data_IF_065322703924
#
_entry.id   IF_065322703924
#
_cell.length_a   1.000
_cell.length_b   1.000
_cell.length_c   1.000
_cell.angle_alpha   90.00
_cell.angle_beta   90.00
_cell.angle_gamma   90.00
#
_symmetry.space_group_name_H-M   'P 1'
#
loop_
_entity.id
_entity.type
_entity.pdbx_description
1 polymer ?
#
# COMPACT_ATOMS: atom_id res chain seq x y z
N UNK A 1 -24.41 -41.76 -25.00
CA UNK A 1 -22.96 -41.26 -25.15
C UNK A 1 -22.70 -39.89 -25.14
N UNK A 2 -22.46 -39.66 -24.05
CA UNK A 2 -22.20 -38.27 -23.27
C UNK A 2 -21.33 -38.42 -22.17
N UNK A 3 -20.09 -38.29 -22.67
CA UNK A 3 -18.57 -38.03 -21.73
C UNK A 3 -18.43 -37.05 -20.92
N UNK A 4 -18.77 -36.82 -19.70
CA UNK A 4 -18.49 -35.51 -18.71
C UNK A 4 -17.48 -35.80 -18.77
N UNK A 5 -16.86 -34.45 -19.42
CA UNK A 5 -15.42 -33.88 -19.87
C UNK A 5 -14.91 -33.32 -17.22
N UNK A 6 -14.83 -34.46 -16.97
CA UNK A 6 -13.84 -34.92 -15.72
C UNK A 6 -12.54 -33.78 -15.46
N UNK A 7 -12.91 -32.38 -15.29
CA UNK A 7 -11.66 -31.31 -15.14
C UNK A 7 -11.00 -31.81 -14.17
N UNK A 8 -10.22 -32.94 -13.85
CA UNK A 8 -9.66 -33.32 -12.74
C UNK A 8 -8.20 -32.67 -12.65
N UNK A 9 -8.62 -31.73 -12.21
CA UNK A 9 -7.26 -30.77 -11.93
C UNK A 9 -6.73 -30.99 -10.27
N UNK A 10 -5.62 -31.70 -10.24
CA UNK A 10 -5.09 -32.51 -9.35
C UNK A 10 -5.09 -31.89 -7.78
N UNK A 11 -5.96 -32.15 -6.64
CA UNK A 11 -5.97 -31.35 -5.51
C UNK A 11 -4.91 -30.32 -4.95
N UNK A 12 -3.60 -31.10 -5.22
CA UNK A 12 -2.28 -30.63 -5.06
C UNK A 12 -1.69 -29.22 -5.59
N UNK A 13 -2.37 -29.14 -6.75
CA UNK A 13 -2.60 -27.22 -7.31
C UNK A 13 -3.46 -26.91 -7.41
N UNK A 14 -5.11 -26.91 -6.40
CA UNK A 14 -5.65 -26.31 -6.41
C UNK A 14 -5.29 -25.57 -4.99
N UNK A 15 -4.82 -26.91 -3.94
CA UNK A 15 -3.89 -26.35 -2.96
C UNK A 15 -3.35 -24.98 -2.69
N UNK A 16 -2.45 -25.66 -3.37
CA UNK A 16 -1.10 -24.23 -3.76
C UNK A 16 -1.26 -23.00 -4.52
N UNK A 17 -2.34 -23.12 -5.29
CA UNK A 17 -3.46 -21.42 -5.86
C UNK A 17 -4.06 -21.20 -4.60
N UNK A 18 -4.67 -21.69 -3.92
CA UNK A 18 -5.87 -21.08 -2.46
C UNK A 18 -4.51 -20.47 -1.58
N UNK A 19 -3.28 -21.43 -0.88
CA UNK A 19 -2.51 -20.37 -0.68
C UNK A 19 -1.51 -19.29 -1.18
N UNK A 20 -1.48 -19.56 -2.24
CA UNK A 20 -0.80 -18.07 -2.98
C UNK A 20 -1.97 -16.51 -3.04
N UNK A 21 -2.88 -17.61 -3.12
CA UNK A 21 -3.83 -16.61 -3.39
C UNK A 21 -4.25 -15.81 -1.76
N UNK A 22 -4.28 -16.33 -0.62
CA UNK A 22 -4.31 -16.14 0.71
C UNK A 22 -2.91 -15.16 0.87
N UNK A 23 -1.99 -15.39 0.47
CA UNK A 23 -0.93 -14.68 0.71
C UNK A 23 -0.66 -13.12 -0.24
N UNK A 24 -1.37 -13.28 -1.27
CA UNK A 24 -1.65 -12.02 -1.87
C UNK A 24 -2.45 -11.18 -1.19
N UNK A 25 -3.50 -11.81 -1.05
CA UNK A 25 -4.66 -11.05 -0.24
C UNK A 25 -4.21 -10.34 1.20
N UNK A 26 -2.98 -11.04 1.72
CA UNK A 26 -2.47 -10.61 2.59
C UNK A 26 -1.21 -9.22 2.82
N UNK A 27 -0.68 -9.51 0.99
CA UNK A 27 -0.57 -8.26 1.13
C UNK A 27 -0.99 -6.85 0.55
N UNK A 28 -2.67 -7.07 0.13
CA UNK A 28 -3.84 -6.36 0.29
C UNK A 28 -3.95 -5.29 1.71
N UNK A 29 -4.34 -6.50 2.58
CA UNK A 29 -4.39 -6.35 4.12
C UNK A 29 -3.43 -5.60 4.35
N UNK A 30 -2.38 -5.69 4.09
CA UNK A 30 -1.25 -4.82 4.32
C UNK A 30 -0.82 -3.50 3.89
N UNK A 31 -1.50 -3.10 2.60
CA UNK A 31 -1.51 -1.95 1.54
C UNK A 31 -2.44 -1.52 1.97
N UNK A 32 -3.24 -1.76 2.80
CA UNK A 32 -4.71 -1.06 3.48
C UNK A 32 -4.20 -0.47 4.95
N UNK A 33 -3.60 -1.62 5.63
CA UNK A 33 -3.22 -0.89 6.66
C UNK A 33 -2.40 0.66 6.59
N UNK A 34 -1.46 0.33 5.78
CA UNK A 34 -0.75 1.58 5.38
C UNK A 34 -1.14 2.52 5.48
N UNK A 35 -2.38 2.40 4.24
CA UNK A 35 -3.63 3.53 4.04
C UNK A 35 -4.00 4.17 4.54
N UNK A 36 -4.59 3.61 5.53
CA UNK A 36 -6.04 3.55 6.93
C UNK A 36 -4.65 4.63 8.03
N UNK A 37 -3.63 3.89 7.79
CA UNK A 37 -2.68 4.52 9.04
C UNK A 37 -2.49 5.74 8.38
N UNK A 38 -2.05 6.11 6.91
CA UNK A 38 -1.39 7.67 6.47
C UNK A 38 -2.27 8.43 6.47
N UNK A 39 -3.86 8.26 6.44
CA UNK A 39 -5.50 9.01 6.59
C UNK A 39 -5.41 9.23 7.95
N UNK A 40 -5.16 8.46 9.05
CA UNK A 40 -5.21 9.23 10.46
C UNK A 40 -4.13 10.34 10.92
N UNK A 41 -2.50 10.15 10.40
CA UNK A 41 -2.03 10.65 10.73
C UNK A 41 -2.02 12.12 9.80
N UNK A 42 -2.83 11.95 8.54
CA UNK A 42 -2.85 13.07 7.68
C UNK A 42 -3.83 14.26 8.24
N UNK A 43 -4.95 13.53 8.66
CA UNK A 43 -6.26 13.90 9.66
C UNK A 43 -6.13 14.64 10.66
N UNK A 44 -4.73 14.19 11.69
CA UNK A 44 -4.00 14.68 13.10
C UNK A 44 -2.75 15.99 12.01
N UNK A 45 -2.40 15.53 11.23
CA UNK A 45 -1.28 16.90 10.48
C UNK A 45 -2.30 18.36 9.60
N UNK A 46 -3.74 17.74 8.93
CA UNK A 46 -3.96 18.86 8.41
C UNK A 46 -5.13 19.37 9.62
N UNK A 47 -5.62 19.06 11.04
CA UNK A 47 -6.27 19.40 11.61
C UNK A 47 -7.51 19.11 11.34
N UNK A 48 -7.93 18.54 10.64
CA UNK A 48 -9.40 18.30 9.68
C UNK A 48 -10.34 17.72 10.66
N UNK A 49 -11.32 18.31 10.72
CA UNK A 49 -12.75 18.07 11.71
C UNK A 49 -13.30 16.76 10.92
N UNK A 50 -13.76 16.74 9.84
CA UNK A 50 -14.18 15.69 9.28
C UNK A 50 -13.53 14.50 8.22
N UNK A 51 -13.78 13.25 7.85
CA UNK A 51 -13.05 12.00 6.88
C UNK A 51 -14.75 11.36 6.78
N UNK A 52 -14.73 11.32 4.96
CA UNK A 52 -15.94 10.97 4.60
C UNK A 52 -17.07 11.29 5.32
N UNK A 53 -17.08 12.74 5.30
CA UNK A 53 -18.68 12.94 6.03
C UNK A 53 -19.03 12.42 7.49
N UNK A 54 -18.13 11.89 8.55
CA UNK A 54 -18.00 11.45 9.72
C UNK A 54 -17.45 12.44 10.43
N UNK A 55 -17.07 12.30 11.68
CA UNK A 55 -15.75 13.02 12.23
C UNK A 55 -15.16 12.24 12.13
N UNK A 56 -13.76 13.06 12.09
CA UNK A 56 -12.37 12.60 11.98
C UNK A 56 -11.87 11.64 13.28
N UNK A 57 -10.89 10.85 13.05
CA UNK A 57 -10.63 10.08 14.18
C UNK A 57 -10.28 11.41 15.13
N UNK A 58 -9.14 12.23 14.64
CA UNK A 58 -8.81 13.19 16.07
C UNK A 58 -9.63 13.89 16.47
N UNK A 59 -10.69 14.29 15.14
CA UNK A 59 -11.76 15.55 16.47
C UNK A 59 -12.62 14.27 17.61
N UNK A 60 -12.70 12.99 17.20
CA UNK A 60 -13.34 12.34 18.30
C UNK A 60 -12.99 12.15 19.46
N UNK A 61 -11.00 11.65 19.17
CA UNK A 61 -10.46 11.10 20.60
C UNK A 61 -9.58 11.95 20.81
N UNK A 62 -9.05 12.73 20.09
CA UNK A 62 -8.06 13.93 20.05
C UNK A 62 -6.36 13.45 19.50
N UNK A 63 -5.96 14.58 19.01
CA UNK A 63 -4.77 14.42 18.26
C UNK A 63 -3.95 13.22 19.02
N UNK A 64 -3.30 13.24 20.18
CA UNK A 64 -2.71 12.23 20.92
C UNK A 64 -3.02 10.63 20.37
N UNK A 65 -4.24 10.40 20.92
CA UNK A 65 -4.74 8.94 20.49
C UNK A 65 -4.64 8.80 19.02
N UNK A 66 -4.86 9.74 18.19
CA UNK A 66 -5.30 9.23 16.54
C UNK A 66 -4.17 8.83 16.01
N UNK A 67 -3.03 9.98 16.85
CA UNK A 67 -1.62 9.52 16.29
C UNK A 67 -0.78 7.97 16.71
N UNK A 68 -1.50 7.59 18.17
CA UNK A 68 -0.84 6.38 18.56
C UNK A 68 -2.00 5.31 17.62
N UNK A 69 -2.86 5.67 17.19
CA UNK A 69 -3.52 4.63 16.11
C UNK A 69 -3.11 3.97 14.80
N UNK A 70 -2.63 5.42 14.70
CA UNK A 70 -2.12 4.97 12.93
C UNK A 70 -0.41 4.33 13.54
N UNK A 71 0.07 4.91 14.38
CA UNK A 71 1.70 3.95 15.06
C UNK A 71 1.05 2.62 15.08
N UNK A 72 0.23 1.92 15.56
CA UNK A 72 -0.05 0.86 15.97
C UNK A 72 -0.70 -0.24 14.73
N UNK A 73 -1.63 1.16 13.86
CA UNK A 73 -1.92 0.19 12.48
C UNK A 73 -0.65 0.06 11.60
N UNK A 74 0.56 1.06 11.48
CA UNK A 74 2.02 0.84 10.89
C UNK A 74 2.36 -0.45 11.10
N UNK A 75 3.13 -0.41 13.08
CA UNK A 75 3.23 -2.05 13.86
C UNK A 75 2.20 -3.30 12.95
N UNK A 76 0.86 -3.22 13.04
CA UNK A 76 0.34 -4.21 12.61
C UNK A 76 0.52 -4.72 11.08
N UNK A 77 0.96 -3.63 10.45
CA UNK A 77 0.95 -3.87 8.79
C UNK A 77 2.53 -4.41 8.61
N UNK A 78 3.26 -3.96 9.41
CA UNK A 78 5.06 -4.30 9.40
C UNK A 78 5.18 -6.28 9.81
N UNK A 79 4.00 -6.39 11.08
CA UNK A 79 4.23 -7.59 12.02
C UNK A 79 3.43 -8.73 11.15
N UNK A 80 2.25 -8.30 10.04
CA UNK A 80 1.75 -8.94 9.23
C UNK A 80 2.85 -9.30 7.71
N UNK A 81 3.45 -8.51 7.45
CA UNK A 81 4.69 -8.41 6.05
C UNK A 81 5.33 -9.54 6.66
N UNK A 82 6.22 -9.67 8.37
CA UNK A 82 7.17 -10.33 8.64
C UNK A 82 6.59 -11.36 8.52
N UNK A 83 5.48 -11.85 8.55
CA UNK A 83 4.81 -13.00 8.74
C UNK A 83 4.81 -13.65 7.04
N UNK A 84 5.27 -12.61 5.87
CA UNK A 84 4.98 -13.54 4.20
C UNK A 84 6.19 -13.88 4.54
N UNK A 85 7.13 -14.28 5.39
CA UNK A 85 8.80 -14.63 5.31
C UNK A 85 9.60 -14.29 3.98
N UNK A 86 9.14 -13.17 3.71
CA UNK A 86 9.60 -12.73 2.10
C UNK A 86 10.50 -10.78 2.03
N UNK A 87 11.97 -11.21 2.49
CA UNK A 87 12.65 -9.61 2.71
C UNK A 87 12.15 -8.93 1.65
N UNK A 88 12.49 -9.06 0.58
CA UNK A 88 11.88 -8.03 -0.73
C UNK A 88 10.94 -7.83 -0.30
N UNK A 89 9.56 -8.71 -0.21
CA UNK A 89 7.98 -8.23 0.05
C UNK A 89 8.49 -6.88 1.20
N UNK A 90 9.14 -7.35 2.06
CA UNK A 90 9.14 -6.28 3.40
C UNK A 90 9.71 -4.90 2.98
N UNK A 91 10.88 -5.19 2.41
CA UNK A 91 11.97 -3.95 1.70
C UNK A 91 10.66 -3.08 0.89
N UNK A 92 9.92 -3.67 -0.08
CA UNK A 92 9.28 -2.92 -0.84
C UNK A 92 8.12 -1.99 -0.32
N UNK A 93 7.64 -2.73 0.85
CA UNK A 93 6.72 -1.86 1.65
C UNK A 93 7.19 -1.16 2.65
N UNK A 94 8.32 -1.70 3.02
CA UNK A 94 9.00 -0.23 4.03
C UNK A 94 9.36 1.14 2.49
N UNK A 95 9.85 0.62 1.41
CA UNK A 95 10.01 1.86 0.80
C UNK A 95 8.80 2.87 0.19
N UNK A 96 7.71 1.88 0.20
CA UNK A 96 6.40 2.72 -0.06
C UNK A 96 6.07 3.36 1.16
N UNK A 97 6.16 3.13 2.17
CA UNK A 97 5.91 4.31 3.23
C UNK A 97 7.25 5.15 3.77
N UNK A 98 8.47 4.66 3.29
CA UNK A 98 9.45 6.16 2.92
C UNK A 98 8.37 7.09 2.03
N UNK A 99 8.27 6.68 1.24
CA UNK A 99 7.95 7.53 -0.27
C UNK A 99 6.78 8.12 0.45
N UNK A 100 5.79 7.99 0.93
CA UNK A 100 4.65 8.70 1.92
C UNK A 100 4.93 9.48 2.73
N UNK A 101 5.86 9.33 3.33
CA UNK A 101 6.60 10.10 4.35
C UNK A 101 7.03 11.05 3.65
N UNK A 102 8.24 11.09 2.48
CA UNK A 102 8.58 11.77 1.67
C UNK A 102 7.94 12.60 0.83
N UNK A 103 6.48 11.92 0.33
CA UNK A 103 5.83 13.29 0.05
C UNK A 103 4.94 13.84 1.01
N UNK A 104 4.93 14.09 2.13
CA UNK A 104 4.11 14.75 3.31
C UNK A 104 4.76 16.10 3.99
N UNK A 105 6.85 15.18 3.60
CA UNK A 105 7.75 16.31 4.10
C UNK A 105 7.75 17.22 2.95
N UNK A 106 7.65 17.00 1.49
CA UNK A 106 7.28 17.47 0.26
C UNK A 106 6.40 18.74 0.58
N UNK A 107 5.45 18.22 0.91
CA UNK A 107 4.25 18.65 1.12
C UNK A 107 4.45 20.12 2.16
N UNK A 108 4.34 19.67 3.31
CA UNK A 108 5.45 20.29 4.47
C UNK A 108 5.92 21.85 4.30
N UNK A 109 7.23 21.16 3.10
CA UNK A 109 8.43 22.40 2.94
C UNK A 109 8.68 23.28 1.71
N UNK A 110 6.87 23.31 0.99
CA UNK A 110 7.28 23.40 -0.43
C UNK A 110 7.11 24.92 -0.25
N UNK A 111 7.68 25.21 -1.13
CA UNK A 111 8.16 26.83 -1.44
C UNK A 111 7.50 27.33 -2.64
N UNK A 112 7.08 28.24 -2.65
CA UNK A 112 5.72 28.97 -3.86
C UNK A 112 6.36 28.92 -4.98
N UNK A 113 7.74 29.24 -5.46
CA UNK A 113 8.04 28.83 -6.57
C UNK A 113 8.08 27.48 -7.47
N UNK A 114 8.00 26.43 -6.28
CA UNK A 114 7.91 24.41 -6.66
C UNK A 114 6.37 24.63 -6.58
N UNK A 115 5.18 25.22 -5.61
CA UNK A 115 4.09 25.24 -6.02
C UNK A 115 3.57 25.27 -7.34
N UNK A 116 4.48 25.90 -8.03
CA UNK A 116 3.92 26.05 -9.81
C UNK A 116 4.81 25.62 -10.38
N UNK A 117 5.34 24.17 -9.87
CA UNK A 117 6.34 23.56 -10.93
C UNK A 117 5.55 22.15 -10.95
N UNK A 118 5.36 22.10 -12.11
CA UNK A 118 4.71 20.29 -12.90
C UNK A 118 5.95 19.81 -12.34
N UNK A 119 7.19 19.15 -12.43
CA UNK A 119 7.67 18.38 -12.11
C UNK A 119 7.37 18.01 -10.47
N UNK A 120 7.58 19.26 -9.37
CA UNK A 120 7.34 18.87 -8.47
C UNK A 120 6.18 18.58 -7.97
N UNK A 121 5.13 18.84 -8.34
CA UNK A 121 3.77 18.06 -8.46
C UNK A 121 3.31 17.15 -9.15
N UNK A 122 3.94 16.72 -10.00
CA UNK A 122 4.68 14.97 -10.65
C UNK A 122 5.05 14.36 -9.14
N UNK A 123 6.27 14.77 -8.79
CA UNK A 123 6.90 13.70 -7.77
C UNK A 123 6.39 14.02 -6.56
N UNK A 124 5.60 14.79 -6.22
CA UNK A 124 5.02 15.07 -4.94
C UNK A 124 3.97 13.67 -4.94
N UNK A 125 3.31 14.07 -6.36
CA UNK A 125 1.77 12.85 -6.47
C UNK A 125 2.43 11.79 -6.50
N UNK A 126 3.97 11.31 -7.01
CA UNK A 126 4.31 9.71 -6.63
C UNK A 126 4.51 9.14 -5.29
N UNK A 127 5.29 10.02 -4.71
CA UNK A 127 5.36 9.74 -3.46
C UNK A 127 3.91 9.91 -2.75
N UNK A 128 3.35 10.49 -2.57
CA UNK A 128 2.01 10.78 -1.61
C UNK A 128 1.18 9.97 -2.09
N UNK A 129 1.00 9.23 -3.29
CA UNK A 129 -0.24 7.87 -4.07
C UNK A 129 0.39 6.88 -4.82
N UNK A 130 1.24 7.36 -5.77
CA UNK A 130 1.11 6.25 -6.86
C UNK A 130 2.74 5.38 -6.22
N UNK A 131 3.40 5.73 -4.91
CA UNK A 131 4.59 4.92 -4.64
C UNK A 131 4.28 3.65 -3.98
N UNK A 132 2.92 3.97 -3.01
CA UNK A 132 2.32 2.67 -1.92
C UNK A 132 1.73 2.15 -3.51
N UNK A 133 0.86 2.15 -4.26
CA UNK A 133 0.33 1.25 -5.26
C UNK A 133 1.46 0.88 -6.50
N UNK A 134 2.07 0.91 -6.35
CA UNK A 134 3.48 0.68 -7.47
C UNK A 134 4.17 -0.77 -6.62
N UNK A 135 4.28 -0.25 -5.74
CA UNK A 135 5.30 -1.04 -4.89
C UNK A 135 4.48 -1.99 -4.29
N UNK A 136 2.99 -2.23 -3.82
CA UNK A 136 2.17 -3.17 -3.68
C UNK A 136 2.37 -4.06 -4.63
N UNK A 137 1.56 -3.80 -6.10
CA UNK A 137 1.28 -4.29 -7.37
C UNK A 137 2.63 -5.31 -7.57
N UNK A 138 3.86 -4.43 -7.16
CA UNK A 138 5.54 -5.21 -7.69
C UNK A 138 5.77 -6.45 -6.47
N UNK A 139 4.91 -6.12 -5.34
CA UNK A 139 4.99 -6.88 -4.11
C UNK A 139 4.10 -8.07 -4.16
N UNK A 140 3.23 -8.33 -4.75
CA UNK A 140 2.33 -9.19 -5.34
C UNK A 140 3.16 -10.00 -6.24
N UNK A 141 3.35 -9.13 -7.13
CA UNK A 141 4.59 -9.81 -8.33
C UNK A 141 5.47 -11.38 -7.78
N UNK A 142 6.04 -10.23 -7.09
CA UNK A 142 7.74 -11.06 -6.55
C UNK A 142 7.41 -11.79 -5.24
N UNK A 143 5.71 -12.13 -4.50
CA UNK A 143 5.75 -13.32 -3.71
C UNK A 143 5.27 -14.32 -4.44
N UNK A 144 4.33 -14.14 -5.51
CA UNK A 144 4.00 -15.23 -6.86
C UNK A 144 5.72 -15.63 -7.03
N UNK A 145 6.41 -15.08 -7.01
CA UNK A 145 7.77 -15.85 -7.94
C UNK A 145 7.76 -15.32 -9.64
N UNK A 146 7.00 -14.47 -9.61
CA UNK A 146 7.22 -13.88 -10.68
C UNK A 146 8.57 -13.12 -11.38
N UNK A 147 8.93 -13.38 -12.86
CA UNK A 147 10.38 -12.70 -13.19
C UNK A 147 10.34 -11.24 -12.62
N UNK A 148 11.93 -11.04 -12.84
CA UNK A 148 11.62 -9.12 -12.28
C UNK A 148 11.29 -8.55 -13.44
N UNK A 149 11.02 -9.10 -14.99
CA UNK A 149 10.66 -8.12 -15.60
C UNK A 149 8.80 -8.04 -15.48
N UNK A 150 8.30 -9.32 -15.53
CA UNK A 150 6.89 -9.28 -14.64
C UNK A 150 6.80 -8.31 -13.38
N UNK A 151 7.40 -8.23 -12.74
CA UNK A 151 7.47 -7.43 -11.17
C UNK A 151 7.53 -6.30 -11.67
N UNK A 152 8.64 -5.74 -12.57
CA UNK A 152 8.55 -4.54 -13.28
C UNK A 152 7.57 -4.05 -14.03
N UNK A 153 6.92 -4.65 -14.81
CA UNK A 153 5.79 -4.51 -15.33
C UNK A 153 4.56 -3.99 -14.33
N UNK A 154 4.70 -4.91 -13.71
CA UNK A 154 2.98 -5.03 -12.40
C UNK A 154 3.85 -3.36 -11.76
N UNK A 155 4.62 -3.13 -11.14
CA UNK A 155 5.43 -1.38 -10.78
C UNK A 155 5.14 -0.70 -11.70
N UNK A 156 5.13 -0.65 -12.66
CA UNK A 156 5.09 0.24 -13.75
C UNK A 156 3.52 0.81 -14.10
N UNK A 157 2.43 -0.41 -13.90
CA UNK A 157 1.24 -0.56 -13.71
C UNK A 157 0.90 0.62 -13.02
N UNK A 158 0.88 -0.09 -11.51
CA UNK A 158 0.53 0.61 -10.31
C UNK A 158 0.84 2.07 -10.50
N UNK A 159 2.22 2.49 -10.96
CA UNK A 159 2.70 3.96 -11.21
C UNK A 159 1.81 4.75 -12.07
N UNK A 160 1.44 4.30 -13.09
CA UNK A 160 0.75 4.80 -13.95
C UNK A 160 -0.78 4.74 -13.94
N UNK A 161 -1.18 3.86 -13.40
CA UNK A 161 -3.04 3.99 -13.02
C UNK A 161 -3.28 5.31 -12.15
N UNK A 162 -2.42 6.02 -11.32
CA UNK A 162 -2.84 7.31 -10.53
C UNK A 162 -2.30 8.59 -10.94
N UNK A 163 -1.50 8.46 -11.88
CA UNK A 163 -0.23 10.02 -12.36
C UNK A 163 -1.35 10.08 -13.51
#
# INVERSE_FOLDING_TARGET
MASAIRTDTPDSVVGSRNELRARQMRIAEITEMIHVASLIHDDVLDAADTRRGMDSLNSAVGNKLAALAGDFLLFRAFSAAGSLENTEVVSLLATALNNLVTGELMQMTVTPAQRCSMDYYLQKTYYKTAALISNSCKAVAVLSGQTAEVAGLAYQYGRHLVS
#
